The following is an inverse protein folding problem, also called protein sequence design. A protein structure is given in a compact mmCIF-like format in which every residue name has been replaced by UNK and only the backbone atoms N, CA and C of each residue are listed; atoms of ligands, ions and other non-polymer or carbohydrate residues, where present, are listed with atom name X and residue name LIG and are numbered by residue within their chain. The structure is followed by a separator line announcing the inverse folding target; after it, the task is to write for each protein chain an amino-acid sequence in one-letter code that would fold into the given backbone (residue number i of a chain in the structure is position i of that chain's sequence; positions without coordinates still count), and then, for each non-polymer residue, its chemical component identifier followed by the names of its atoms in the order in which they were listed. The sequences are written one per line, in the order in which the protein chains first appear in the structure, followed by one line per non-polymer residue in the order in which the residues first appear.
data_IF_332174848546
#
_entry.id   IF_332174848546
#
_cell.length_a   1.000
_cell.length_b   1.000
_cell.length_c   1.000
_cell.angle_alpha   90.00
_cell.angle_beta   90.00
_cell.angle_gamma   90.00
#
_symmetry.space_group_name_H-M   'P 1'
#
loop_
_entity.id
_entity.type
_entity.pdbx_description
1 polymer ?
#
# COMPACT_ATOMS: atom_id res chain seq x y z
N UNK A 1 -9.86 -16.03 26.64
CA UNK A 1 -9.80 -17.19 25.80
C UNK A 1 -9.98 -17.75 27.10
N UNK A 2 -10.99 -18.71 27.59
CA UNK A 2 -11.48 -19.95 28.28
C UNK A 2 -11.79 -21.39 27.81
N UNK A 3 -11.35 -22.52 28.19
CA UNK A 3 -12.32 -24.04 27.15
C UNK A 3 -13.39 -23.87 28.01
N UNK A 4 -13.99 -23.27 28.85
CA UNK A 4 -15.25 -23.83 30.04
C UNK A 4 -16.23 -23.10 29.64
N UNK A 5 -15.95 -21.93 28.70
CA UNK A 5 -17.01 -21.21 28.33
C UNK A 5 -17.28 -21.22 26.60
N UNK A 6 -16.54 -22.68 26.18
CA UNK A 6 -16.34 -22.54 24.80
C UNK A 6 -15.42 -21.60 23.96
N UNK A 7 -15.46 -20.56 24.42
CA UNK A 7 -14.31 -19.73 23.63
C UNK A 7 -12.91 -20.35 23.87
N UNK A 8 -12.36 -20.94 23.10
CA UNK A 8 -11.17 -21.53 22.95
C UNK A 8 -11.14 -22.06 21.61
N UNK A 9 -9.72 -21.94 21.09
CA UNK A 9 -9.03 -22.52 19.89
C UNK A 9 -7.80 -23.04 20.08
N UNK A 10 -7.54 -24.25 19.44
CA UNK A 10 -6.48 -24.63 19.58
C UNK A 10 -5.42 -23.76 18.78
N UNK A 11 -3.70 -24.18 18.19
CA UNK A 11 -3.21 -23.66 17.70
C UNK A 11 -3.10 -24.71 16.39
N UNK A 12 -3.29 -25.89 16.26
CA UNK A 12 -4.00 -26.92 15.52
C UNK A 12 -4.86 -26.13 14.31
N UNK A 13 -6.44 -26.15 15.40
CA UNK A 13 -7.65 -25.64 15.04
C UNK A 13 -7.46 -24.48 14.15
N UNK A 14 -6.42 -23.44 14.70
CA UNK A 14 -6.79 -22.18 14.17
C UNK A 14 -5.74 -22.09 13.03
N UNK A 15 -4.61 -23.05 12.77
CA UNK A 15 -3.93 -23.28 11.34
C UNK A 15 -4.64 -23.74 10.67
N UNK A 16 -5.54 -25.20 10.70
CA UNK A 16 -6.43 -25.22 9.69
C UNK A 16 -7.44 -24.72 9.39
N UNK A 17 -7.88 -23.68 9.82
CA UNK A 17 -9.27 -22.62 9.59
C UNK A 17 -8.82 -21.63 8.96
N UNK A 18 -7.69 -20.81 9.25
CA UNK A 18 -6.98 -19.78 9.03
C UNK A 18 -6.13 -19.87 8.11
N UNK A 19 -4.79 -20.81 8.23
CA UNK A 19 -3.66 -21.17 7.55
C UNK A 19 -3.16 -20.65 8.60
N UNK A 20 -1.68 -21.46 8.11
CA UNK A 20 -0.96 -20.51 8.89
C UNK A 20 -0.46 -18.83 8.92
N UNK A 21 -0.36 -18.61 7.51
CA UNK A 21 -0.03 -17.59 7.68
C UNK A 21 -1.17 -16.32 7.77
N UNK A 22 -2.51 -16.89 7.33
CA UNK A 22 -3.89 -16.03 7.86
C UNK A 22 -3.88 -15.90 8.97
N UNK A 23 -3.14 -16.83 10.30
CA UNK A 23 -3.45 -16.96 11.45
C UNK A 23 -2.56 -16.01 12.19
N UNK A 24 -0.85 -15.93 11.63
CA UNK A 24 0.06 -15.13 11.95
C UNK A 24 -0.23 -13.34 11.22
N UNK A 25 -1.21 -13.02 10.48
CA UNK A 25 -0.92 -11.95 10.04
C UNK A 25 -2.12 -11.56 11.08
N UNK A 26 -3.22 -12.25 11.26
CA UNK A 26 -4.06 -11.95 12.29
C UNK A 26 -3.92 -10.82 13.89
N UNK A 27 -2.63 -12.13 14.20
CA UNK A 27 -1.84 -12.34 15.59
C UNK A 27 -0.86 -10.99 15.23
N UNK A 28 -0.62 -10.36 14.43
CA UNK A 28 0.12 -8.94 13.97
C UNK A 28 -0.79 -7.95 14.44
N UNK A 29 -1.85 -8.04 14.09
CA UNK A 29 -3.01 -7.25 14.32
C UNK A 29 -3.59 -7.22 15.30
N UNK A 30 -3.49 -8.19 16.46
CA UNK A 30 -4.12 -8.53 17.32
C UNK A 30 -4.14 -7.48 18.30
N UNK A 31 -3.11 -6.58 18.44
CA UNK A 31 -2.30 -5.55 19.36
C UNK A 31 -1.05 -5.35 19.78
N UNK A 32 -0.49 -3.88 19.63
CA UNK A 32 0.95 -3.93 19.77
C UNK A 32 1.16 -3.10 21.46
N UNK A 33 0.04 -2.85 21.99
CA UNK A 33 -0.11 -2.05 23.24
C UNK A 33 0.10 -3.53 24.64
N UNK A 34 0.10 -3.17 25.56
CA UNK A 34 -0.16 -3.21 26.90
C UNK A 34 -1.30 -3.94 27.17
N UNK A 35 -2.31 -3.68 26.64
CA UNK A 35 -3.68 -3.83 26.57
C UNK A 35 -4.14 -5.18 26.20
N UNK A 36 -4.90 -5.96 26.48
CA UNK A 36 -5.14 -7.37 26.07
C UNK A 36 -5.29 -7.26 24.84
N UNK A 37 -4.85 -7.94 24.14
CA UNK A 37 -4.97 -8.29 22.33
C UNK A 37 -5.65 -9.10 22.27
N UNK A 38 -6.63 -8.69 21.13
CA UNK A 38 -8.13 -9.03 20.34
C UNK A 38 -7.93 -10.14 19.29
N UNK A 39 -7.94 -11.23 19.40
CA UNK A 39 -8.03 -12.13 18.19
C UNK A 39 -9.62 -12.41 17.62
N UNK A 40 -9.90 -11.66 16.76
CA UNK A 40 -10.96 -11.80 15.71
C UNK A 40 -11.20 -12.50 14.57
N UNK A 41 -11.73 -13.93 14.51
CA UNK A 41 -12.35 -14.71 13.66
C UNK A 41 -12.67 -13.97 12.58
N UNK A 42 -13.30 -13.08 12.56
CA UNK A 42 -14.11 -12.62 11.47
C UNK A 42 -13.26 -11.50 10.44
N UNK A 43 -11.73 -11.50 11.29
CA UNK A 43 -10.59 -10.24 10.97
C UNK A 43 -9.93 -11.34 10.53
N UNK A 44 -9.50 -12.52 10.90
CA UNK A 44 -8.72 -13.91 10.10
C UNK A 44 -9.76 -14.02 9.14
N UNK A 45 -10.65 -14.36 8.67
CA UNK A 45 -11.41 -14.49 7.34
C UNK A 45 -11.21 -13.73 6.45
N UNK A 46 -11.07 -11.66 7.10
CA UNK A 46 -10.82 -10.85 6.02
C UNK A 46 -9.29 -10.87 5.50
N UNK A 47 -8.27 -11.29 6.69
CA UNK A 47 -7.08 -11.24 6.47
C UNK A 47 -6.65 -12.15 5.78
N UNK A 48 -7.07 -13.19 5.20
CA UNK A 48 -7.05 -14.51 4.90
C UNK A 48 -7.28 -14.28 2.90
N UNK A 49 -8.48 -13.73 3.31
CA UNK A 49 -9.08 -13.40 1.61
C UNK A 49 -8.19 -12.11 1.06
N UNK A 50 -7.61 -11.33 1.84
CA UNK A 50 -6.22 -10.48 1.18
C UNK A 50 -5.61 -10.96 0.91
N UNK A 51 -4.74 -11.65 1.77
CA UNK A 51 -3.48 -12.56 1.12
C UNK A 51 -3.92 -13.19 -0.31
N UNK A 52 -5.04 -14.21 -0.43
CA UNK A 52 -5.37 -14.61 -1.67
C UNK A 52 -5.02 -13.53 -2.14
N UNK A 53 -6.35 -12.50 -2.41
CA UNK A 53 -6.17 -11.48 -3.39
C UNK A 53 -4.77 -10.92 -3.84
N UNK A 54 -3.83 -10.95 -2.91
CA UNK A 54 -2.17 -10.37 -3.22
C UNK A 54 -1.50 -11.79 -4.09
N UNK A 55 -1.92 -12.90 -3.75
CA UNK A 55 -1.14 -13.59 -4.20
C UNK A 55 -1.71 -13.26 -5.90
N UNK A 56 -3.02 -14.14 -5.85
CA UNK A 56 -3.67 -13.76 -7.37
C UNK A 56 -3.35 -12.60 -8.16
N UNK A 57 -2.86 -11.02 -7.68
CA UNK A 57 -2.48 -9.95 -8.08
C UNK A 57 -1.04 -9.86 -8.68
N UNK A 58 -0.10 -10.54 -7.77
CA UNK A 58 1.21 -10.98 -8.43
C UNK A 58 1.16 -11.77 -9.13
N UNK A 59 0.64 -13.16 -9.10
CA UNK A 59 0.41 -13.88 -10.42
C UNK A 59 -0.28 -12.61 -12.07
N UNK A 60 -1.14 -11.92 -11.91
CA UNK A 60 -1.59 -11.05 -13.03
C UNK A 60 -0.58 -10.50 -13.44
N UNK A 61 0.33 -9.61 -12.92
CA UNK A 61 1.31 -8.41 -13.02
C UNK A 61 2.49 -9.75 -13.45
N UNK A 62 2.93 -10.67 -13.03
CA UNK A 62 4.10 -11.48 -13.50
C UNK A 62 3.63 -12.03 -14.98
N UNK A 63 2.09 -12.53 -15.25
CA UNK A 63 1.81 -12.96 -16.55
C UNK A 63 1.59 -11.97 -17.46
N UNK A 64 1.25 -10.53 -16.97
CA UNK A 64 1.18 -9.45 -18.17
C UNK A 64 2.68 -8.98 -18.48
N UNK A 65 3.82 -9.15 -17.72
CA UNK A 65 5.21 -9.10 -18.24
C UNK A 65 5.19 -9.75 -19.11
N UNK A 66 4.73 -11.41 -19.54
CA UNK A 66 5.16 -12.54 -20.23
C UNK A 66 4.54 -11.90 -21.65
N UNK A 67 3.72 -11.89 -21.55
CA UNK A 67 2.56 -11.19 -22.66
C UNK A 67 3.12 -9.96 -23.52
N UNK A 68 4.02 -9.22 -23.25
CA UNK A 68 4.37 -7.78 -23.36
C UNK A 68 5.62 -8.44 -24.15
N UNK A 69 6.79 -9.44 -23.70
CA UNK A 69 7.97 -9.38 -24.04
C UNK A 69 7.54 -9.69 -25.13
N UNK A 70 6.69 -10.69 -26.15
CA UNK A 70 6.71 -10.96 -27.04
C UNK A 70 6.34 -9.91 -28.72
N UNK A 71 5.76 -8.89 -28.41
CA UNK A 71 5.82 -8.05 -29.08
C UNK A 71 7.03 -6.97 -29.07
N UNK A 72 8.09 -7.33 -28.61
CA UNK A 72 9.13 -6.27 -28.36
C UNK A 72 10.45 -6.86 -28.45
N UNK A 73 10.68 -7.14 -30.59
CA UNK A 73 11.38 -7.71 -30.20
C UNK A 73 12.22 -6.82 -30.91
N UNK A 74 11.90 -5.49 -31.19
CA UNK A 74 12.34 -4.47 -32.25
C UNK A 74 12.44 -2.92 -31.23
N UNK A 75 11.92 -3.05 -29.69
CA UNK A 75 12.38 -2.45 -29.16
C UNK A 75 13.95 -2.70 -28.44
N UNK A 76 14.54 -2.19 -28.74
CA UNK A 76 16.47 -2.14 -28.57
C UNK A 76 16.63 -1.74 -27.24
N UNK A 77 17.41 -2.16 -26.38
CA UNK A 77 18.10 -1.58 -25.46
C UNK A 77 18.12 -0.15 -25.60
N UNK A 78 16.97 0.52 -24.88
CA UNK A 78 17.03 2.14 -24.74
C UNK A 78 17.71 2.19 -23.22
N UNK A 79 18.99 2.64 -23.08
CA UNK A 79 20.02 3.05 -22.33
C UNK A 79 19.83 4.74 -21.91
N UNK A 80 18.56 4.72 -21.76
CA UNK A 80 17.29 6.34 -21.71
C UNK A 80 17.04 5.23 -20.59
N UNK A 81 17.54 5.76 -19.43
CA UNK A 81 16.69 5.80 -18.37
C UNK A 81 15.78 7.03 -17.60
N UNK A 82 14.97 7.40 -18.77
CA UNK A 82 14.70 8.94 -18.62
C UNK A 82 13.78 8.95 -19.47
N UNK A 83 12.48 7.83 -19.85
CA UNK A 83 10.98 7.84 -19.68
C UNK A 83 10.47 8.70 -18.60
N UNK A 84 10.34 9.83 -19.00
CA UNK A 84 10.18 11.02 -18.02
C UNK A 84 9.08 10.30 -17.10
N UNK A 85 9.16 9.62 -15.79
CA UNK A 85 8.60 9.22 -15.11
C UNK A 85 7.07 10.07 -14.77
N UNK A 86 5.90 9.46 -15.25
CA UNK A 86 4.92 9.98 -15.04
C UNK A 86 4.64 10.93 -13.36
N UNK A 87 3.87 11.71 -13.28
CA UNK A 87 3.85 12.29 -11.57
C UNK A 87 3.36 11.05 -11.09
N UNK A 88 2.37 10.53 -11.51
CA UNK A 88 1.63 9.54 -10.28
C UNK A 88 2.65 8.25 -10.29
N UNK A 89 3.41 7.96 -11.13
CA UNK A 89 4.58 7.23 -10.93
C UNK A 89 5.48 7.08 -9.78
N UNK A 90 5.85 8.63 -10.35
CA UNK A 90 6.62 9.57 -9.11
C UNK A 90 6.44 9.30 -7.58
N UNK A 91 4.89 9.90 -7.32
CA UNK A 91 4.31 9.70 -6.53
C UNK A 91 4.01 8.36 -6.05
N UNK A 92 3.55 7.14 -6.58
CA UNK A 92 3.57 6.13 -6.24
C UNK A 92 4.77 5.39 -5.41
N UNK A 93 6.05 5.47 -6.32
CA UNK A 93 7.39 5.48 -5.96
C UNK A 93 7.69 5.87 -4.81
N UNK A 94 7.58 7.27 -4.14
CA UNK A 94 7.86 7.82 -3.37
C UNK A 94 6.85 7.58 -1.73
N UNK A 95 5.15 6.85 -2.17
CA UNK A 95 5.10 6.43 -1.24
C UNK A 95 5.31 4.70 -0.91
N UNK A 96 5.81 3.94 -1.89
CA UNK A 96 6.45 3.18 -1.68
C UNK A 96 7.92 3.32 -0.73
N UNK A 97 8.70 3.83 -0.95
CA UNK A 97 9.59 4.57 -0.17
C UNK A 97 9.55 4.75 1.45
N UNK A 98 8.34 5.79 1.45
CA UNK A 98 7.82 5.79 2.54
C UNK A 98 7.59 4.92 3.71
N UNK A 99 6.70 3.83 3.17
CA UNK A 99 5.91 3.00 3.58
C UNK A 99 7.31 1.67 4.22
N UNK A 100 8.70 1.97 3.46
CA UNK A 100 9.52 0.96 3.86
C UNK A 100 10.52 1.41 4.72
N UNK A 101 10.22 3.14 5.32
CA UNK A 101 11.05 3.94 6.46
C UNK A 101 9.72 3.57 7.39
N UNK A 102 8.71 4.14 7.36
CA UNK A 102 7.76 3.51 8.40
C UNK A 102 7.95 2.22 9.09
N UNK A 103 7.60 1.37 8.29
CA UNK A 103 7.61 0.03 8.47
C UNK A 103 9.16 -0.51 8.89
N UNK A 104 10.07 -0.47 8.51
CA UNK A 104 11.41 -0.43 9.59
C UNK A 104 11.19 0.07 10.91
N UNK A 105 10.73 1.27 11.03
CA UNK A 105 10.52 2.32 12.29
C UNK A 105 10.00 1.35 12.98
N UNK A 106 8.63 0.78 12.51
CA UNK A 106 7.86 -0.01 13.29
C UNK A 106 8.55 -1.07 13.94
N UNK A 107 9.10 -1.99 13.09
CA UNK A 107 9.62 -3.20 13.20
C UNK A 107 10.73 -3.18 14.54
N UNK A 108 12.15 -2.06 14.40
CA UNK A 108 12.96 -1.95 14.99
C UNK A 108 12.02 -1.75 16.57
N UNK A 109 10.62 -1.18 16.84
CA UNK A 109 10.06 -0.64 17.62
C UNK A 109 9.16 -1.93 17.88
N UNK A 110 9.43 -3.18 17.64
CA UNK A 110 8.27 -4.13 17.89
C UNK A 110 6.73 -3.88 17.77
N UNK A 111 6.69 -2.93 16.44
CA UNK A 111 5.10 -2.45 16.63
C UNK A 111 4.33 -3.16 15.45
N UNK A 112 4.03 -4.34 15.94
CA UNK A 112 3.56 -5.39 14.33
C UNK A 112 2.51 -5.05 13.90
N UNK A 113 1.58 -4.21 14.59
CA UNK A 113 0.55 -4.02 14.16
C UNK A 113 0.35 -2.49 13.22
N UNK A 114 1.39 -1.86 13.39
CA UNK A 114 2.13 -0.67 12.91
C UNK A 114 2.81 -0.97 12.07
N UNK A 115 3.30 -2.18 11.50
CA UNK A 115 3.94 -2.92 10.71
C UNK A 115 3.01 -3.19 9.81
N UNK A 116 2.16 -3.83 10.10
CA UNK A 116 0.68 -4.30 9.08
C UNK A 116 0.53 -2.80 8.37
N UNK A 117 0.03 -1.57 9.13
CA UNK A 117 -0.98 -0.97 8.60
C UNK A 117 -0.29 0.18 7.72
N UNK A 118 1.49 0.02 7.70
CA UNK A 118 2.55 0.09 6.98
C UNK A 118 2.35 -0.15 5.73
N UNK A 119 3.41 -1.58 6.17
CA UNK A 119 3.67 -2.25 5.27
C UNK A 119 2.46 -3.40 4.23
N UNK A 120 1.38 -3.19 4.53
CA UNK A 120 0.30 -4.09 4.17
C UNK A 120 -0.52 -3.25 3.63
N UNK A 121 -1.48 -2.72 4.33
CA UNK A 121 -2.46 -2.06 4.29
C UNK A 121 -2.28 -0.94 3.69
N UNK A 122 -1.66 0.51 3.88
CA UNK A 122 -1.31 1.37 3.50
C UNK A 122 -0.35 1.51 2.04
N UNK A 123 -0.10 0.41 2.08
CA UNK A 123 1.14 -0.14 1.04
C UNK A 123 -0.19 -0.52 -0.49
N UNK A 124 -0.87 -1.61 -0.03
CA UNK A 124 -1.65 -1.88 -1.15
C UNK A 124 -2.76 -0.73 -1.02
N UNK A 125 -3.26 0.28 -0.30
CA UNK A 125 -4.06 0.90 -0.62
C UNK A 125 -3.20 2.20 -1.62
N UNK A 126 -1.89 2.46 -1.45
CA UNK A 126 -1.53 3.11 -2.63
C UNK A 126 -1.00 2.63 -3.89
N UNK A 127 -0.93 1.64 -4.28
CA UNK A 127 -1.37 0.67 -5.29
C UNK A 127 -2.54 0.87 -5.63
N UNK A 128 -3.54 0.60 -4.94
CA UNK A 128 -5.28 0.74 -5.39
C UNK A 128 -5.18 2.54 -6.50
N UNK A 129 -5.19 3.09 -5.66
CA UNK A 129 -5.01 5.14 -5.78
C UNK A 129 -3.94 4.94 -7.06
N UNK A 130 -2.73 4.22 -7.44
CA UNK A 130 -1.83 4.14 -8.75
C UNK A 130 -3.02 3.69 -9.42
N UNK A 131 -3.54 2.80 -9.32
CA UNK A 131 -4.08 1.76 -10.54
C UNK A 131 -5.15 2.83 -11.23
N UNK A 132 -5.96 3.09 -10.17
CA UNK A 132 -7.44 4.09 -10.72
C UNK A 132 -6.94 5.82 -11.25
N UNK A 133 -5.76 5.84 -10.91
CA UNK A 133 -5.40 7.51 -11.71
C UNK A 133 -4.36 7.13 -12.68
N UNK A 134 -4.23 5.62 -12.88
CA UNK A 134 -3.61 5.40 -14.26
C UNK A 134 -4.16 5.24 -15.01
N UNK A 135 -5.53 4.27 -14.99
CA UNK A 135 -6.44 3.55 -15.63
C UNK A 135 -7.20 4.54 -16.68
N UNK A 136 -7.36 5.71 -16.62
CA UNK A 136 -8.18 6.80 -17.39
C UNK A 136 -6.70 7.57 -18.05
N UNK A 137 -6.18 7.64 -17.62
CA UNK A 137 -4.50 8.61 -18.56
C UNK A 137 -3.67 7.87 -19.46
N UNK A 138 -2.93 6.64 -19.23
CA UNK A 138 -1.63 6.25 -19.06
C UNK A 138 -1.66 4.55 -19.12
N UNK A 139 -0.59 3.77 -19.43
CA UNK A 139 -0.40 2.82 -19.61
C UNK A 139 0.41 2.23 -17.92
N UNK A 140 0.13 1.47 -17.12
CA UNK A 140 0.59 1.22 -16.10
C UNK A 140 1.90 0.49 -16.35
N UNK A 141 3.17 1.14 -15.63
CA UNK A 141 4.27 0.92 -15.10
C UNK A 141 4.73 -0.47 -14.77
N UNK A 142 4.39 -1.63 -15.41
CA UNK A 142 4.20 -3.00 -15.11
C UNK A 142 5.96 -2.97 -14.25
N UNK A 143 7.41 -2.50 -14.63
CA UNK A 143 8.25 -2.55 -13.71
C UNK A 143 8.39 -1.97 -12.57
N UNK A 144 7.51 -1.59 -12.05
CA UNK A 144 7.01 -0.36 -11.02
C UNK A 144 6.09 -1.55 -10.40
N UNK A 145 4.83 -1.70 -11.00
CA UNK A 145 4.20 -2.61 -10.02
C UNK A 145 5.12 -3.60 -9.38
N UNK A 146 5.86 -4.41 -10.19
CA UNK A 146 6.64 -5.62 -9.81
C UNK A 146 7.82 -5.34 -8.56
N UNK A 147 8.22 -4.14 -8.48
CA UNK A 147 9.04 -3.54 -7.59
C UNK A 147 8.45 -3.52 -6.31
N UNK A 148 6.80 -3.01 -6.57
CA UNK A 148 5.86 -3.01 -5.56
C UNK A 148 5.52 -4.10 -4.72
N UNK A 149 5.42 -5.70 -5.59
CA UNK A 149 5.43 -6.95 -5.18
C UNK A 149 6.47 -7.02 -4.37
N UNK A 150 7.68 -6.99 -5.03
CA UNK A 150 9.09 -7.43 -4.08
C UNK A 150 9.24 -6.64 -3.11
N UNK A 151 9.05 -5.43 -2.85
CA UNK A 151 8.73 -4.83 -1.71
C UNK A 151 8.29 -5.67 -0.68
N UNK A 152 6.62 -5.60 -0.92
CA UNK A 152 5.12 -5.84 -0.23
C UNK A 152 5.99 -7.07 0.38
N UNK A 153 6.34 -8.30 -0.13
CA UNK A 153 6.65 -9.76 -0.16
C UNK A 153 7.96 -9.48 1.17
N UNK A 154 8.97 -8.62 0.50
CA UNK A 154 10.32 -8.95 1.50
C UNK A 154 9.69 -7.90 2.87
N UNK A 155 8.96 -7.09 3.02
CA UNK A 155 8.30 -6.33 4.10
C UNK A 155 7.53 -7.56 5.03
N UNK A 156 6.34 -8.03 4.22
CA UNK A 156 5.85 -9.31 4.73
C UNK A 156 6.10 -10.57 5.51
N UNK A 157 7.54 -10.67 4.96
CA UNK A 157 8.33 -12.33 4.80
C UNK A 157 8.89 -12.62 6.36
N UNK A 158 8.19 -12.06 7.78
CA UNK A 158 8.60 -12.02 8.58
C UNK A 158 7.70 -12.74 9.35
N UNK A 159 5.94 -12.00 8.76
CA UNK A 159 4.74 -12.26 9.32
C UNK A 159 3.94 -13.17 8.59
N UNK A 160 4.36 -13.50 7.66
CA UNK A 160 3.48 -14.48 6.18
C UNK A 160 4.47 -14.94 5.88
N UNK A 161 5.90 -15.71 5.60
CA UNK A 161 6.51 -16.21 4.81
C UNK A 161 6.57 -17.16 4.43
N UNK A 162 5.35 -18.26 4.42
CA UNK A 162 5.08 -18.93 3.32
C UNK A 162 4.39 -18.68 2.04
N UNK A 163 3.79 -18.04 2.07
CA UNK A 163 2.82 -17.20 0.83
C UNK A 163 4.17 -15.69 0.66
N UNK A 164 4.69 -15.20 0.91
CA UNK A 164 6.24 -14.02 0.44
C UNK A 164 6.97 -14.88 0.12
N UNK A 165 7.30 -16.50 0.57
CA UNK A 165 8.34 -16.87 -0.28
C UNK A 165 7.93 -17.71 -1.49
N UNK A 166 6.51 -17.79 -1.67
CA UNK A 166 5.87 -18.22 -2.95
C UNK A 166 5.36 -16.85 -3.68
N UNK A 167 5.42 -16.09 -3.35
CA UNK A 167 5.07 -14.93 -4.13
C UNK A 167 6.68 -14.19 -4.42
N UNK A 168 7.62 -14.48 -3.98
CA UNK A 168 8.97 -13.93 -4.75
C UNK A 168 8.91 -14.67 -5.53
N UNK A 169 8.99 -15.91 -5.24
CA UNK A 169 9.64 -17.53 -6.35
C UNK A 169 8.82 -17.25 -7.51
N UNK A 170 7.77 -16.98 -7.90
CA UNK A 170 7.33 -15.67 -8.91
C UNK A 170 7.56 -15.14 -9.75
N UNK A 171 8.53 -13.98 -8.90
CA UNK A 171 9.13 -13.17 -9.29
C UNK A 171 10.68 -13.46 -10.00
N UNK A 172 11.50 -14.34 -9.15
CA UNK A 172 12.80 -14.67 -9.21
C UNK A 172 12.34 -15.99 -8.87
N UNK A 173 12.53 -17.27 -9.87
CA UNK A 173 12.03 -18.49 -9.88
C UNK A 173 13.76 -18.92 -9.16
N UNK A 174 13.60 -19.92 -8.05
CA UNK A 174 14.56 -21.00 -8.04
C UNK A 174 15.34 -20.14 -6.86
N UNK A 175 14.48 -18.58 -6.21
CA UNK A 175 15.36 -17.80 -4.93
C UNK A 175 14.53 -17.97 -3.85
N UNK A 176 14.67 -18.47 -2.56
CA UNK A 176 14.16 -18.23 -1.66
C UNK A 176 14.22 -16.49 -0.91
N UNK A 177 12.80 -16.02 -0.42
CA UNK A 177 12.93 -14.75 -0.10
C UNK A 177 14.14 -15.07 1.62
N UNK A 178 14.19 -16.49 2.16
CA UNK A 178 15.22 -16.07 3.44
C UNK A 178 16.55 -15.49 3.04
N UNK A 179 17.04 -15.37 1.76
CA UNK A 179 17.98 -15.23 1.43
C UNK A 179 17.96 -13.99 0.91
N UNK A 180 17.18 -13.16 0.52
CA UNK A 180 16.73 -11.66 0.54
C UNK A 180 17.35 -10.73 1.57
N UNK A 181 17.77 -9.77 1.69
CA UNK A 181 18.02 -8.60 2.30
C UNK A 181 16.79 -7.65 2.24
N UNK A 182 16.96 -6.70 3.89
CA UNK A 182 15.38 -6.14 3.99
C UNK A 182 15.92 -4.75 2.76
N UNK A 183 14.54 -4.11 2.06
CA UNK A 183 14.71 -3.16 1.23
C UNK A 183 15.04 -1.97 1.76
N UNK A 184 16.18 -1.31 0.78
CA UNK A 184 16.48 -0.01 0.58
C UNK A 184 15.83 1.15 0.29
N UNK A 185 15.11 2.13 1.05
CA UNK A 185 14.35 2.98 0.87
C UNK A 185 14.96 4.29 -0.10
N UNK A 186 14.27 4.32 -0.95
CA UNK A 186 15.22 5.25 -2.01
C UNK A 186 14.57 6.94 -1.24
N UNK A 187 14.78 7.83 -2.45
CA UNK A 187 14.14 9.32 -1.93
C UNK A 187 12.70 9.42 -2.04
N UNK A 188 12.21 10.09 -0.99
CA UNK A 188 11.25 10.64 -0.53
C UNK A 188 10.60 12.18 -0.67
N UNK A 189 9.82 12.51 -1.47
CA UNK A 189 9.59 13.45 -1.94
C UNK A 189 7.41 13.73 -1.20
N UNK A 190 8.17 14.27 -0.28
CA UNK A 190 7.22 14.32 1.05
C UNK A 190 5.88 15.47 -0.08
N UNK A 191 6.48 16.61 -0.66
CA UNK A 191 5.53 17.28 -1.95
C UNK A 191 4.76 17.07 -2.73
N UNK A 192 5.07 15.80 -3.22
CA UNK A 192 4.50 14.94 -4.29
C UNK A 192 3.26 14.11 -3.26
N UNK A 193 3.52 13.70 -2.18
CA UNK A 193 2.60 12.78 -1.67
C UNK A 193 1.67 13.57 -1.37
N UNK A 194 1.47 14.67 -0.70
CA UNK A 194 1.18 15.56 -0.34
C UNK A 194 0.19 16.47 -1.26
N UNK A 195 0.44 16.64 -2.26
CA UNK A 195 -0.28 17.08 -3.37
C UNK A 195 -1.19 16.30 -4.13
N UNK A 196 -0.73 14.72 -3.73
CA UNK A 196 -1.79 13.52 -4.39
C UNK A 196 -2.43 12.84 -3.54
N UNK A 197 -2.84 13.58 -2.00
CA UNK A 197 -3.57 13.75 -0.94
C UNK A 197 -4.58 14.29 -1.17
N UNK A 198 -3.86 15.60 -1.40
CA UNK A 198 -4.73 16.98 -1.53
C UNK A 198 -5.71 16.60 -2.74
N UNK A 199 -5.14 15.97 -3.88
CA UNK A 199 -6.27 15.49 -4.93
C UNK A 199 -7.22 14.50 -5.19
N UNK A 200 -6.86 13.62 -3.94
CA UNK A 200 -7.39 11.90 -3.84
C UNK A 200 -8.62 12.84 -2.97
N UNK A 201 -8.26 13.54 -2.06
CA UNK A 201 -9.60 14.39 -0.79
C UNK A 201 -10.80 15.26 -2.14
N UNK A 202 -9.78 15.89 -2.87
CA UNK A 202 -10.45 16.96 -3.79
C UNK A 202 -11.62 16.24 -4.60
N UNK A 203 -11.18 15.15 -5.05
CA UNK A 203 -11.85 13.97 -6.16
C UNK A 203 -13.27 13.37 -4.99
N UNK A 204 -12.89 13.18 -3.46
CA UNK A 204 -13.63 12.94 -3.15
C UNK A 204 -14.43 13.34 -2.61
N UNK A 205 -14.50 14.52 -2.15
CA UNK A 205 -15.58 15.78 -1.91
C UNK A 205 -16.57 16.10 -3.29
N UNK A 206 -15.28 16.10 -4.33
CA UNK A 206 -15.95 16.69 -5.79
C UNK A 206 -17.34 15.44 -5.98
N UNK A 207 -16.93 13.95 -6.10
CA UNK A 207 -17.68 13.11 -5.83
C UNK A 207 -18.77 12.85 -5.12
N UNK A 208 -18.32 12.64 -3.89
CA UNK A 208 -19.57 13.26 -2.44
C UNK A 208 -20.60 14.36 -3.09
N UNK A 209 -20.20 15.78 -3.71
CA UNK A 209 -20.99 17.12 -3.86
C UNK A 209 -22.55 16.45 -5.13
N UNK A 210 -21.26 16.14 -6.44
CA UNK A 210 -21.77 15.73 -7.25
C UNK A 210 -22.95 14.80 -7.10
N UNK A 211 -23.31 13.69 -6.09
CA UNK A 211 -24.48 13.05 -5.72
C UNK A 211 -25.73 13.70 -5.33
N UNK A 212 -25.71 15.00 -5.06
CA UNK A 212 -26.47 15.55 -4.46
C UNK A 212 -27.54 16.45 -5.61
N UNK A 213 -26.85 16.10 -6.92
CA UNK A 213 -27.44 16.83 -8.42
C UNK A 213 -27.82 16.11 -8.93
N UNK A 214 -28.82 15.93 -9.60
CA UNK A 214 -29.38 15.30 -10.77
C UNK A 214 -28.58 15.51 -12.34
N UNK A 215 -28.80 15.24 -13.30
CA UNK A 215 -28.53 15.37 -14.72
C UNK A 215 -27.62 16.44 -14.95
N UNK A 216 -26.26 16.78 -14.67
CA UNK A 216 -25.15 17.56 -14.85
C UNK A 216 -23.92 16.92 -16.16
N UNK A 217 -23.79 17.53 -16.85
CA UNK A 217 -23.10 17.60 -17.98
C UNK A 217 -21.57 18.56 -18.18
N UNK A 218 -21.58 19.37 -16.80
CA UNK A 218 -20.60 20.00 -16.74
C UNK A 218 -20.47 20.69 -15.52
N UNK A 219 -19.29 20.51 -15.34
CA UNK A 219 -18.37 21.54 -13.83
C UNK A 219 -17.61 22.53 -13.70
N UNK A 220 -17.32 23.20 -12.83
CA UNK A 220 -16.20 24.42 -12.91
C UNK A 220 -15.75 24.49 -11.91
N UNK A 221 -14.41 24.26 -11.63
CA UNK A 221 -13.86 24.23 -10.38
C UNK A 221 -12.93 25.12 -10.26
N UNK A 222 -13.05 25.95 -9.15
CA UNK A 222 -12.10 27.39 -9.02
C UNK A 222 -10.89 27.43 -7.91
N UNK A 223 -9.67 27.73 -7.72
CA UNK A 223 -9.08 27.37 -7.07
C UNK A 223 -8.62 28.74 -7.11
N UNK A 224 -8.38 28.78 -5.58
CA UNK A 224 -7.74 30.35 -5.31
C UNK A 224 -6.41 30.17 -5.03
N UNK A 225 -5.71 31.20 -5.89
CA UNK A 225 -3.90 30.71 -5.79
C UNK A 225 -3.54 31.71 -4.45
N UNK A 226 -4.02 32.30 -3.66
CA UNK A 226 -4.18 33.23 -2.53
C UNK A 226 -5.12 32.56 -1.14
N UNK A 227 -4.82 33.35 -0.24
CA UNK A 227 -6.07 33.42 0.90
C UNK A 227 -6.66 34.53 0.69
N UNK A 228 -8.17 34.67 0.86
CA UNK A 228 -8.83 35.73 1.45
C UNK A 228 -8.20 36.70 2.36
N UNK A 229 -8.58 37.95 2.08
CA UNK A 229 -7.44 38.80 3.01
C UNK A 229 -8.01 38.07 4.51
N UNK A 230 -9.24 38.10 5.27
CA UNK A 230 -9.48 37.39 6.03
C UNK A 230 -8.86 36.24 6.92
N UNK A 231 -9.01 35.63 5.38
CA UNK A 231 -8.26 34.33 6.23
C UNK A 231 -6.57 34.23 6.47
N UNK A 232 -6.08 35.43 5.69
CA UNK A 232 -5.09 35.53 5.58
C UNK A 232 -4.54 36.39 7.01
N UNK A 233 -5.26 37.00 7.62
CA UNK A 233 -5.29 37.60 8.88
C UNK A 233 -5.24 36.84 9.87
N UNK A 234 -6.25 35.78 10.44
CA UNK A 234 -6.36 34.51 11.18
C UNK A 234 -5.20 33.73 11.22
N UNK A 235 -5.15 33.17 9.70
CA UNK A 235 -3.56 32.23 9.83
C UNK A 235 -2.52 33.00 10.06
N UNK A 236 -1.95 34.26 10.12
CA UNK A 236 -1.07 35.30 10.55
C UNK A 236 -1.23 35.07 12.03
N UNK A 237 -2.40 35.54 12.52
CA UNK A 237 -2.41 35.11 13.89
C UNK A 237 -1.75 33.73 14.76
N UNK A 238 -2.85 32.80 13.54
CA UNK A 238 -2.28 31.47 14.34
C UNK A 238 -0.62 30.98 14.28
N UNK A 239 0.27 31.61 13.34
CA UNK A 239 1.11 31.04 12.32
C UNK A 239 2.13 32.15 14.20
N UNK A 240 2.31 32.94 14.22
CA UNK A 240 2.56 33.95 15.30
C UNK A 240 2.24 32.94 16.32
N UNK A 241 1.17 32.48 16.85
CA UNK A 241 0.86 31.84 18.51
C UNK A 241 1.74 30.57 18.58
N UNK A 242 1.96 29.86 17.07
CA UNK A 242 2.98 28.50 16.72
C UNK A 242 3.88 28.34 17.44
N UNK A 243 4.88 29.96 16.81
CA UNK A 243 5.98 30.23 17.07
C UNK A 243 6.74 30.65 18.55
N UNK A 244 5.38 30.90 19.03
CA UNK A 244 5.91 31.23 20.60
C UNK A 244 6.10 29.80 21.75
#
# INVERSE_FOLDING_TARGET
MSKSTGNFMTLIEAVERFSADGMRLTLADAGDSIEDANFDEKNAEAQLLRLYTFIQWAKEIVAMSSSHTTNQSDAQESTDGNKSKNYFDRVFQSEINRSIKLTQEAYDNMLYKEVLKHGFFQLQKSRDNYRELCSETEQLNIPLLKHFIEIQALILSSICPHICDYVYQLLYPNKSIMEAKWPVAGEIDQSLIDSCEYLLDTVHDFRTRSKKFKDHNKATIYVAANYPQWQTFIINELKNIYQE
#
